data_IF_290755623911
#
_entry.id   IF_290755623911
#
_cell.length_a   1.000
_cell.length_b   1.000
_cell.length_c   1.000
_cell.angle_alpha   90.00
_cell.angle_beta   90.00
_cell.angle_gamma   90.00
#
_symmetry.space_group_name_H-M   'P 1'
#
loop_
_entity.id
_entity.type
_entity.pdbx_description
1 polymer ?
#
# COMPACT_ATOMS: atom_id res chain seq x y z
N UNK A 1 -3.25 -17.15 -16.63
CA UNK A 1 -3.01 -16.15 -17.33
C UNK A 1 -1.81 -15.25 -18.39
N UNK A 2 -1.83 -14.29 -18.76
CA UNK A 2 0.30 -14.23 -19.33
C UNK A 2 0.81 -13.42 -18.38
N UNK A 3 2.14 -14.04 -18.67
CA UNK A 3 2.74 -12.96 -17.14
C UNK A 3 2.44 -11.45 -17.48
N UNK A 4 2.52 -10.97 -15.87
CA UNK A 4 2.37 -9.30 -16.08
C UNK A 4 4.19 -8.78 -15.54
N UNK A 5 4.21 -7.72 -15.95
CA UNK A 5 5.91 -6.79 -15.58
C UNK A 5 5.23 -5.26 -15.28
N UNK A 6 5.50 -5.01 -14.31
CA UNK A 6 5.47 -3.42 -13.83
C UNK A 6 6.98 -2.91 -13.95
N UNK A 7 7.73 -2.34 -14.44
CA UNK A 7 8.55 -1.08 -13.80
C UNK A 7 8.46 -0.28 -13.14
N UNK A 8 8.69 -0.12 -11.52
CA UNK A 8 8.49 0.82 -10.58
C UNK A 8 9.59 1.67 -10.96
N UNK A 9 10.78 1.42 -11.07
CA UNK A 9 12.08 2.29 -10.58
C UNK A 9 13.38 1.53 -10.92
N UNK A 10 14.43 1.84 -11.47
CA UNK A 10 16.06 1.25 -11.40
C UNK A 10 15.56 -0.09 -12.28
N UNK A 11 16.01 -0.99 -11.55
CA UNK A 11 16.02 -2.37 -11.44
C UNK A 11 15.05 -2.78 -10.83
N UNK A 12 14.02 -2.48 -10.53
CA UNK A 12 12.86 -2.91 -9.31
C UNK A 12 11.98 -2.90 -10.25
N UNK A 13 11.00 -4.09 -10.86
CA UNK A 13 9.69 -4.69 -11.13
C UNK A 13 9.24 -5.45 -10.45
N UNK A 14 7.75 -5.01 -10.73
CA UNK A 14 6.27 -5.42 -10.25
C UNK A 14 6.58 -6.62 -11.15
N UNK A 15 5.96 -8.03 -10.68
CA UNK A 15 5.62 -9.03 -11.63
C UNK A 15 4.18 -9.89 -11.56
N UNK A 16 3.59 -10.43 -12.32
CA UNK A 16 3.02 -11.18 -11.87
C UNK A 16 2.63 -12.50 -12.45
N UNK A 17 3.00 -13.59 -12.00
CA UNK A 17 3.27 -14.66 -12.66
C UNK A 17 2.18 -16.11 -13.31
N UNK A 18 1.96 -16.89 -14.01
CA UNK A 18 0.82 -17.35 -14.78
C UNK A 18 -0.60 -17.94 -13.73
N UNK A 19 0.08 -18.01 -12.54
CA UNK A 19 -0.50 -18.77 -11.25
C UNK A 19 -0.93 -17.17 -10.48
N UNK A 20 -0.85 -16.14 -11.10
CA UNK A 20 -2.06 -14.97 -9.77
C UNK A 20 -0.79 -14.34 -8.90
N UNK A 21 0.17 -15.11 -9.03
CA UNK A 21 0.90 -14.95 -7.49
C UNK A 21 2.10 -13.62 -8.11
N UNK A 22 2.11 -12.15 -7.06
CA UNK A 22 2.67 -10.81 -7.39
C UNK A 22 3.87 -11.25 -6.97
N UNK A 23 5.29 -10.69 -7.15
CA UNK A 23 6.51 -10.87 -6.76
C UNK A 23 7.35 -9.58 -7.33
N UNK A 24 8.28 -9.06 -6.21
CA UNK A 24 8.86 -7.72 -6.65
C UNK A 24 10.17 -8.43 -7.30
N UNK A 25 10.31 -8.25 -8.52
CA UNK A 25 12.13 -8.25 -9.36
C UNK A 25 12.77 -7.24 -8.69
N UNK A 26 14.12 -7.51 -8.46
CA UNK A 26 15.08 -6.80 -7.99
C UNK A 26 16.68 -7.55 -8.23
N UNK A 27 17.48 -7.00 -9.53
CA UNK A 27 18.39 -7.11 -9.34
C UNK A 27 18.67 -8.63 -10.20
N UNK A 28 17.36 -9.28 -10.78
CA UNK A 28 17.32 -10.93 -11.39
C UNK A 28 16.93 -11.95 -9.93
N UNK A 29 16.47 -11.03 -8.44
CA UNK A 29 16.10 -12.43 -7.44
C UNK A 29 14.33 -11.65 -7.69
N UNK A 30 13.76 -12.54 -6.78
CA UNK A 30 12.45 -12.46 -6.91
C UNK A 30 12.27 -12.65 -5.72
N UNK A 31 11.14 -11.77 -5.16
CA UNK A 31 10.54 -11.93 -3.73
C UNK A 31 9.04 -11.43 -3.44
N UNK A 32 8.44 -12.98 -3.45
CA UNK A 32 6.74 -13.15 -3.82
C UNK A 32 6.18 -12.18 -2.37
N UNK A 33 5.18 -11.24 -2.98
CA UNK A 33 4.10 -10.74 -2.10
C UNK A 33 2.98 -11.38 -1.83
N UNK A 34 2.89 -12.17 -0.72
CA UNK A 34 2.05 -13.12 -0.41
C UNK A 34 1.42 -12.67 1.18
N UNK A 35 2.27 -12.53 2.70
CA UNK A 35 2.56 -11.88 3.45
C UNK A 35 2.09 -10.72 3.25
N UNK A 36 1.07 -10.31 4.47
CA UNK A 36 1.38 -8.79 4.76
C UNK A 36 2.32 -8.12 4.92
N UNK A 37 3.50 -8.50 5.54
CA UNK A 37 4.21 -7.98 5.97
C UNK A 37 5.51 -7.74 4.79
N UNK A 38 5.02 -9.00 3.77
CA UNK A 38 6.08 -8.73 2.76
C UNK A 38 5.73 -7.63 1.68
N UNK A 39 4.97 -6.86 1.50
CA UNK A 39 4.15 -5.72 1.05
C UNK A 39 5.34 -4.14 1.32
N UNK A 40 6.10 -4.33 2.69
CA UNK A 40 6.87 -3.41 2.65
C UNK A 40 7.94 -3.01 1.95
N UNK A 41 8.21 -4.51 0.64
CA UNK A 41 8.88 -3.96 -0.19
C UNK A 41 8.71 -3.02 -2.01
N UNK A 42 7.25 -3.06 -1.66
CA UNK A 42 7.09 -2.36 -2.83
C UNK A 42 5.80 -0.79 -2.14
N UNK A 43 6.57 -0.24 -1.09
CA UNK A 43 6.02 0.97 -0.84
C UNK A 43 6.12 2.39 -1.31
N UNK A 44 7.24 2.09 -2.36
CA UNK A 44 7.58 2.78 -3.43
C UNK A 44 6.22 3.07 -4.46
N UNK A 45 5.84 2.16 -4.53
CA UNK A 45 4.07 2.55 -5.34
C UNK A 45 3.21 3.57 -4.99
N UNK A 46 3.38 3.57 -3.06
CA UNK A 46 2.34 4.78 -2.51
C UNK A 46 3.22 6.18 -3.07
N UNK A 47 4.24 6.52 -3.59
CA UNK A 47 4.73 7.64 -4.37
C UNK A 47 3.76 8.36 -5.52
N UNK A 48 3.02 7.32 -5.76
CA UNK A 48 2.31 7.80 -7.25
C UNK A 48 1.12 7.80 -6.96
N UNK A 49 0.05 8.46 -8.11
CA UNK A 49 -1.67 8.38 -7.63
C UNK A 49 -2.08 6.96 -7.43
N UNK A 50 -2.90 6.64 -6.61
CA UNK A 50 -3.34 5.36 -6.37
C UNK A 50 -4.23 5.02 -7.96
N UNK A 51 -4.80 5.78 -8.40
CA UNK A 51 -5.49 5.31 -9.51
C UNK A 51 -4.62 4.99 -10.76
N UNK A 52 -3.71 5.40 -11.25
CA UNK A 52 -2.19 5.60 -11.59
C UNK A 52 -1.69 3.74 -11.65
N UNK A 53 -1.63 3.97 -10.17
CA UNK A 53 -1.36 2.68 -9.81
C UNK A 53 -2.18 1.49 -10.53
N UNK A 54 -3.56 1.65 -10.17
CA UNK A 54 -4.53 0.72 -10.18
C UNK A 54 -4.92 0.59 -11.39
N UNK A 55 -4.77 1.35 -12.49
CA UNK A 55 -4.85 1.75 -13.93
C UNK A 55 -4.17 0.65 -14.67
N UNK A 56 -2.64 0.17 -13.83
CA UNK A 56 -1.63 -0.40 -14.18
C UNK A 56 -1.99 -1.59 -13.69
N UNK A 57 -1.89 -2.15 -12.69
CA UNK A 57 -1.64 -3.40 -12.18
C UNK A 57 -3.18 -4.17 -12.14
N UNK A 58 -4.14 -3.49 -12.61
CA UNK A 58 -5.24 -4.16 -12.23
C UNK A 58 -6.09 -4.94 -11.02
N UNK A 59 -7.13 -5.01 -11.19
CA UNK A 59 -7.98 -5.51 -10.31
C UNK A 59 -7.50 -6.77 -9.05
N UNK A 60 -6.21 -7.83 -9.67
CA UNK A 60 -5.69 -8.57 -9.08
C UNK A 60 -4.99 -8.51 -8.48
N UNK A 61 -4.21 -6.86 -7.57
CA UNK A 61 -3.44 -6.92 -6.91
C UNK A 61 -3.87 -6.49 -5.60
N UNK A 62 -3.20 -6.72 -4.06
CA UNK A 62 -3.47 -6.82 -3.49
C UNK A 62 -3.01 -4.95 -2.82
N UNK A 63 -3.75 -4.11 -3.08
CA UNK A 63 -3.89 -2.26 -2.84
C UNK A 63 -3.84 -2.28 -0.91
N UNK A 64 -4.64 -2.96 -0.29
CA UNK A 64 -4.93 -3.13 1.04
C UNK A 64 -3.49 -3.29 1.42
N UNK A 65 -2.55 -4.48 1.19
CA UNK A 65 -1.28 -4.67 2.10
C UNK A 65 -0.27 -3.82 1.79
N UNK A 66 -0.70 -3.09 0.70
CA UNK A 66 0.32 -1.94 0.46
C UNK A 66 0.19 -0.74 1.14
N UNK A 67 -1.52 -0.44 1.10
CA UNK A 67 -1.62 0.60 2.24
C UNK A 67 -1.55 0.02 3.84
N UNK A 68 -1.54 -1.20 4.19
CA UNK A 68 -1.35 -1.06 5.80
C UNK A 68 0.23 -1.41 6.09
N UNK A 69 0.95 -1.98 5.06
CA UNK A 69 2.53 -1.75 5.24
C UNK A 69 2.80 -0.33 5.38
N UNK A 70 2.34 0.58 4.84
CA UNK A 70 2.90 2.35 4.51
C UNK A 70 2.22 2.40 6.08
N UNK A 71 1.22 2.11 6.66
CA UNK A 71 0.47 2.50 8.02
C UNK A 71 1.50 2.11 9.19
N UNK A 72 1.98 0.93 9.16
CA UNK A 72 2.82 0.39 9.42
C UNK A 72 4.75 0.38 9.77
N UNK A 73 5.06 1.13 8.49
CA UNK A 73 6.19 1.65 8.07
C UNK A 73 6.52 2.58 9.48
N UNK A 74 6.21 2.85 10.46
CA UNK A 74 6.98 3.92 11.62
C UNK A 74 7.50 5.38 11.18
N UNK A 75 7.81 5.48 9.61
CA UNK A 75 7.65 6.80 9.09
C UNK A 75 6.85 7.79 8.64
N UNK A 76 6.85 8.57 8.81
CA UNK A 76 5.83 9.45 8.36
C UNK A 76 5.40 9.85 7.36
N UNK A 77 6.38 10.16 6.74
CA UNK A 77 6.03 10.03 4.85
C UNK A 77 5.52 8.89 4.55
N UNK A 78 5.66 7.76 4.60
CA UNK A 78 4.92 6.33 4.35
C UNK A 78 3.47 6.65 4.58
N UNK A 79 3.62 7.03 6.49
CA UNK A 79 2.46 6.63 7.19
C UNK A 79 1.43 7.97 5.85
N UNK A 80 2.18 9.04 5.28
CA UNK A 80 1.88 10.20 4.94
C UNK A 80 0.98 9.92 3.30
N UNK A 81 1.51 8.98 2.74
CA UNK A 81 1.34 8.71 1.39
C UNK A 81 0.04 7.33 1.81
N UNK A 82 0.13 6.32 2.59
CA UNK A 82 -0.70 5.28 2.64
C UNK A 82 -1.91 6.18 2.94
N UNK A 83 -1.92 6.94 3.86
CA UNK A 83 -3.29 7.92 4.06
C UNK A 83 -3.84 8.50 2.65
N UNK A 84 -3.10 8.97 1.88
CA UNK A 84 -3.49 9.51 1.08
C UNK A 84 -3.77 8.72 -0.23
N UNK A 85 -3.32 7.67 -0.28
CA UNK A 85 -4.39 6.50 -1.05
C UNK A 85 -5.49 6.31 -0.49
N UNK A 86 -5.58 5.91 0.59
CA UNK A 86 -7.08 6.04 1.30
C UNK A 86 -8.24 6.74 1.11
N UNK A 87 -7.79 7.96 0.74
CA UNK A 87 -8.62 8.91 0.55
C UNK A 87 -8.78 9.16 -0.82
N UNK A 88 -8.08 8.21 -1.68
CA UNK A 88 -8.50 8.54 -3.16
C UNK A 88 -9.15 6.86 -3.42
N UNK A 89 -9.56 6.42 -2.87
CA UNK A 89 -10.30 5.20 -2.91
C UNK A 89 -8.95 3.93 -2.42
N UNK A 90 -8.16 4.09 -2.30
CA UNK A 90 -6.97 2.97 -2.20
C UNK A 90 -7.28 1.73 -2.10
N UNK A 91 -8.13 1.74 -0.54
CA UNK A 91 -8.52 0.63 0.32
C UNK A 91 -9.78 0.67 0.75
N UNK A 92 -10.56 -0.47 0.37
CA UNK A 92 -12.15 -0.69 0.88
C UNK A 92 -12.05 -0.65 2.86
N UNK A 93 -13.47 -0.29 3.02
CA UNK A 93 -13.21 -0.49 4.78
C UNK A 93 -13.45 -1.71 5.18
N UNK A 94 -12.48 -1.78 5.91
CA UNK A 94 -12.45 -3.39 6.28
C UNK A 94 -12.19 -3.32 7.97
N UNK A 95 -12.42 -4.03 8.98
CA UNK A 95 -11.86 -4.35 10.25
C UNK A 95 -10.57 -4.14 10.32
N UNK A 96 -9.46 -4.67 9.89
CA UNK A 96 -8.18 -4.66 10.03
C UNK A 96 -7.78 -3.09 9.13
N UNK A 97 -8.02 -2.34 8.44
CA UNK A 97 -8.01 -0.85 8.24
C UNK A 97 -8.53 -0.31 9.30
N UNK A 98 -9.45 -0.02 9.44
CA UNK A 98 -10.01 0.58 10.45
C UNK A 98 -8.95 0.88 12.04
N UNK A 99 -8.90 -0.64 12.41
CA UNK A 99 -8.06 -1.02 13.06
C UNK A 99 -6.59 -0.31 13.48
N UNK A 100 -5.59 -0.11 12.03
CA UNK A 100 -4.44 0.48 11.81
C UNK A 100 -5.04 1.63 11.67
N UNK A 101 -5.37 2.50 10.95
CA UNK A 101 -5.75 3.64 11.57
C UNK A 101 -6.26 4.50 12.69
N UNK A 102 -7.13 3.51 13.46
CA UNK A 102 -7.11 4.26 15.18
C UNK A 102 -5.91 4.02 15.57
N UNK A 103 -5.08 3.18 15.17
CA UNK A 103 -3.57 3.11 16.34
C UNK A 103 -2.74 4.11 15.59
N UNK A 104 -3.02 4.49 13.95
CA UNK A 104 -1.72 5.76 13.71
C UNK A 104 -2.73 7.41 14.40
N UNK A 105 -4.15 7.10 14.71
CA UNK A 105 -4.81 8.83 15.46
C UNK A 105 -3.92 8.30 16.94
N UNK A 106 -4.11 6.86 17.77
CA UNK A 106 -3.30 7.02 18.93
C UNK A 106 -2.29 7.32 19.29
N UNK A 107 -1.33 6.44 18.32
CA UNK A 107 -0.14 6.27 17.80
C UNK A 107 0.61 7.47 18.11
N UNK A 108 2.11 7.83 19.18
CA UNK A 108 2.76 8.57 19.18
C UNK A 108 4.00 8.32 17.77
N UNK A 109 4.09 7.80 16.54
CA UNK A 109 4.82 7.47 15.69
C UNK A 109 4.52 7.92 14.83
N UNK A 110 3.61 8.32 14.34
CA UNK A 110 2.81 9.25 13.55
C UNK A 110 2.79 10.85 13.89
N UNK A 111 3.51 11.57 12.98
CA UNK A 111 3.12 13.14 13.47
C UNK A 111 1.89 13.60 13.59
N UNK A 112 1.52 15.14 14.02
CA UNK A 112 0.20 15.78 14.38
C UNK A 112 -0.22 15.61 12.93
N UNK A 113 0.14 16.14 11.51
CA UNK A 113 -0.31 16.07 10.84
C UNK A 113 -1.16 14.56 10.26
N UNK A 114 -0.34 13.57 10.29
CA UNK A 114 -0.87 12.61 9.80
C UNK A 114 -1.84 12.19 10.62
N UNK A 115 -2.07 12.13 11.98
CA UNK A 115 -3.05 11.73 12.94
C UNK A 115 -4.24 12.49 12.99
N UNK A 116 -4.53 13.62 12.23
CA UNK A 116 -5.70 14.75 11.90
C UNK A 116 -5.66 13.66 10.37
N UNK A 117 -4.83 13.70 9.98
CA UNK A 117 -5.61 12.99 8.21
C UNK A 117 -6.19 11.44 8.52
N UNK A 118 -5.33 10.65 9.27
CA UNK A 118 -5.90 9.19 9.77
C UNK A 118 -7.61 9.54 10.30
N UNK A 119 -7.42 10.59 11.16
CA UNK A 119 -9.10 10.34 11.94
C UNK A 119 -9.89 11.20 11.19
N UNK A 120 -9.57 12.03 9.75
CA UNK A 120 -10.57 12.39 9.10
C UNK A 120 -10.97 11.48 7.94
N UNK A 121 -9.85 10.41 7.54
CA UNK A 121 -10.18 9.34 6.82
C UNK A 121 -10.76 8.03 7.45
N UNK A 122 -10.65 8.03 8.32
CA UNK A 122 -11.53 7.02 9.82
C UNK A 122 -12.82 6.81 10.11
N UNK A 123 -13.28 8.69 9.84
CA UNK A 123 -14.69 8.90 9.72
C UNK A 123 -15.23 8.79 8.63
N UNK A 124 -14.37 8.71 7.06
CA UNK A 124 -15.39 9.12 5.99
C UNK A 124 -15.58 7.74 5.59
N UNK A 125 -14.55 6.55 6.11
CA UNK A 125 -14.56 5.19 5.74
C UNK A 125 -15.51 4.42 6.46
N UNK A 126 -15.16 4.86 7.72
CA UNK A 126 -15.91 4.03 9.24
C UNK A 126 -17.20 4.43 9.65
N UNK A 127 -17.54 5.35 8.90
CA UNK A 127 -19.07 5.86 9.35
C UNK A 127 -20.34 5.26 8.17
#
# INVERSE_FOLDING_TARGET
MADFEYYIKGDMALRCNSEGLWYLSVGGSGFFLQEEESFWRVLVLLEKPYEEVREKLGRGFCYLNVVLAGLDSESDYWIGLALSWVEQGGAEASDVLLARLKGVVEGRSANQKNRHKAFSVLRKIGG
#
